data_IF_146729531259
#
_entry.id   IF_146729531259
#
_cell.length_a   1.000
_cell.length_b   1.000
_cell.length_c   1.000
_cell.angle_alpha   90.00
_cell.angle_beta   90.00
_cell.angle_gamma   90.00
#
_symmetry.space_group_name_H-M   'P 1'
#
loop_
_entity.id
_entity.type
_entity.pdbx_description
1 polymer ?
#
# COMPACT_ATOMS: atom_id res chain seq x y z
N UNK A 1 16.33 2.81 -0.58
CA UNK A 1 15.24 2.82 -0.39
C UNK A 1 15.10 1.21 -1.29
N UNK A 2 13.96 0.33 -0.78
CA UNK A 2 13.61 -0.82 -0.57
C UNK A 2 13.33 -0.80 -2.35
N UNK A 3 13.89 -1.86 -2.92
CA UNK A 3 13.12 -1.52 -4.42
C UNK A 3 11.65 -1.90 -4.46
N UNK A 4 11.06 -2.65 -3.20
CA UNK A 4 9.66 -2.59 -3.43
C UNK A 4 9.48 -3.90 -4.20
N UNK A 5 10.22 -4.97 -4.12
CA UNK A 5 10.22 -6.29 -4.71
C UNK A 5 9.33 -7.44 -4.30
N UNK A 6 8.50 -8.07 -5.14
CA UNK A 6 7.43 -8.91 -4.49
C UNK A 6 7.54 -9.34 -3.18
N UNK A 7 6.78 -9.89 -1.95
CA UNK A 7 6.42 -9.98 -0.84
C UNK A 7 7.61 -9.50 -0.35
N UNK A 8 7.86 -7.96 -0.21
CA UNK A 8 8.47 -7.03 0.55
C UNK A 8 7.36 -6.87 1.40
N UNK A 9 5.78 -6.62 0.87
CA UNK A 9 5.38 -6.32 2.41
C UNK A 9 4.50 -7.22 3.01
N UNK A 10 5.45 -8.40 2.79
CA UNK A 10 5.25 -9.26 3.71
C UNK A 10 5.53 -8.77 5.70
N UNK A 11 6.51 -8.47 5.39
CA UNK A 11 7.39 -7.46 6.45
C UNK A 11 6.68 -6.69 7.54
N UNK A 12 5.77 -5.77 6.34
CA UNK A 12 4.95 -4.96 7.23
C UNK A 12 3.21 -5.65 7.93
N UNK A 13 3.08 -6.73 6.98
CA UNK A 13 1.82 -6.77 7.64
C UNK A 13 1.77 -7.69 8.80
N UNK A 14 2.83 -8.47 8.58
CA UNK A 14 3.01 -9.10 10.01
C UNK A 14 4.07 -8.86 11.26
N UNK A 15 4.37 -7.24 10.73
CA UNK A 15 5.36 -6.79 12.09
C UNK A 15 4.50 -6.94 13.37
N UNK A 16 4.95 -7.15 13.99
CA UNK A 16 4.78 -8.04 15.59
C UNK A 16 5.42 -7.01 16.82
N UNK A 17 6.53 -5.87 16.24
CA UNK A 17 6.97 -5.62 16.93
C UNK A 17 8.57 -6.08 16.87
N UNK A 18 9.41 -5.79 17.65
CA UNK A 18 10.95 -5.96 17.67
C UNK A 18 11.39 -7.43 17.99
N UNK A 19 11.16 -8.20 16.64
CA UNK A 19 11.51 -9.72 16.44
C UNK A 19 13.25 -9.44 16.01
N UNK A 20 13.95 -10.52 16.92
CA UNK A 20 15.50 -10.02 17.18
C UNK A 20 16.41 -10.10 15.37
N UNK A 21 17.63 -9.24 14.94
CA UNK A 21 18.38 -9.80 14.55
C UNK A 21 18.51 -10.04 12.81
N UNK A 22 16.96 -10.74 12.55
CA UNK A 22 16.92 -11.54 11.40
C UNK A 22 16.40 -10.37 10.28
N UNK A 23 15.73 -9.59 11.28
CA UNK A 23 15.03 -8.57 10.25
C UNK A 23 15.69 -7.15 10.06
N UNK A 24 17.00 -7.32 11.31
CA UNK A 24 17.26 -5.51 10.83
C UNK A 24 18.25 -5.79 9.83
N UNK A 25 18.35 -6.32 8.57
CA UNK A 25 18.57 -6.07 7.39
C UNK A 25 18.05 -4.91 6.67
N UNK A 26 18.57 -4.30 6.46
CA UNK A 26 18.20 -2.76 5.55
C UNK A 26 16.89 -1.71 6.41
N UNK A 27 17.16 -1.01 6.49
CA UNK A 27 16.19 0.48 7.14
C UNK A 27 14.51 -0.17 7.39
N UNK A 28 14.30 -0.82 7.99
CA UNK A 28 12.89 -1.44 8.39
C UNK A 28 11.93 0.26 8.95
N UNK A 29 10.92 0.34 8.21
CA UNK A 29 10.37 1.53 8.67
C UNK A 29 8.98 1.42 9.29
N UNK A 30 8.86 1.03 10.73
CA UNK A 30 7.97 1.15 11.63
C UNK A 30 7.09 1.77 11.20
N UNK A 31 7.10 2.96 11.17
CA UNK A 31 5.90 3.91 10.80
C UNK A 31 4.91 3.29 9.67
N UNK A 32 5.36 2.79 8.57
CA UNK A 32 4.64 2.33 7.37
C UNK A 32 4.45 1.06 7.69
N UNK A 33 5.06 0.23 8.65
CA UNK A 33 3.91 -1.23 9.17
C UNK A 33 2.44 -0.59 9.76
N UNK A 34 3.10 0.08 11.05
CA UNK A 34 1.97 0.81 11.60
C UNK A 34 0.56 1.49 10.86
N UNK A 35 0.98 1.83 9.74
CA UNK A 35 -0.55 2.54 8.93
C UNK A 35 -1.19 1.39 8.08
N UNK A 36 -0.15 0.73 7.32
CA UNK A 36 -0.21 -0.50 6.52
C UNK A 36 -1.29 -1.46 7.48
N UNK A 37 -0.97 -1.99 8.50
CA UNK A 37 -1.72 -2.54 9.94
C UNK A 37 -3.31 -1.81 10.19
N UNK A 38 -2.91 -0.70 10.50
CA UNK A 38 -4.26 -0.04 10.97
C UNK A 38 -4.90 0.07 10.01
N UNK A 39 -4.82 0.17 8.62
CA UNK A 39 -5.50 -0.09 7.27
C UNK A 39 -6.31 -1.00 7.35
N UNK A 40 -5.48 -2.04 7.17
CA UNK A 40 -6.11 -3.58 7.12
C UNK A 40 -7.09 -3.68 8.21
N UNK A 41 -6.67 -3.56 9.56
CA UNK A 41 -7.49 -3.81 10.48
C UNK A 41 -8.98 -3.07 10.61
N UNK A 42 -8.87 -1.84 10.31
CA UNK A 42 -9.87 -1.03 10.44
C UNK A 42 -11.04 -0.94 9.41
N UNK A 43 -10.39 -1.43 7.90
CA UNK A 43 -10.99 -1.73 6.24
C UNK A 43 -12.10 -3.01 7.25
N UNK A 44 -11.34 -4.03 7.79
CA UNK A 44 -11.80 -5.58 8.55
C UNK A 44 -13.01 -5.14 9.55
N UNK A 45 -12.88 -3.89 10.54
CA UNK A 45 -13.57 -3.39 11.16
C UNK A 45 -14.49 -2.76 11.15
N UNK A 46 -14.79 -2.03 10.10
CA UNK A 46 -15.85 -0.61 9.35
C UNK A 46 -15.95 -0.80 8.18
N UNK A 47 -15.30 -1.16 7.60
CA UNK A 47 -15.37 -1.38 5.85
C UNK A 47 -14.90 -0.24 5.14
N UNK A 48 -13.88 0.90 6.19
CA UNK A 48 -13.36 1.95 6.00
C UNK A 48 -11.61 1.46 6.59
N UNK A 49 -10.57 1.97 5.60
CA UNK A 49 -9.30 1.98 5.93
C UNK A 49 -8.83 3.57 6.02
N UNK A 50 -8.30 3.69 8.26
CA UNK A 50 -7.94 4.61 8.10
C UNK A 50 -7.40 4.59 9.61
N UNK A 51 -6.17 5.31 9.34
CA UNK A 51 -4.68 5.15 10.45
C UNK A 51 -4.90 6.74 11.10
N UNK A 52 -4.89 7.19 12.56
CA UNK A 52 -4.52 7.97 13.54
C UNK A 52 -3.08 8.44 12.75
N UNK A 53 -2.19 8.34 12.32
CA UNK A 53 -0.97 8.90 12.14
C UNK A 53 -0.90 10.05 11.30
N UNK A 54 -0.50 11.32 11.70
CA UNK A 54 -0.92 12.58 11.18
C UNK A 54 -0.58 12.63 9.77
N UNK A 55 -1.28 12.72 8.71
CA UNK A 55 -1.38 12.97 7.66
C UNK A 55 -1.71 12.27 6.84
N UNK A 56 -2.49 10.92 7.17
CA UNK A 56 -2.87 9.86 6.54
C UNK A 56 -4.29 9.34 6.66
N UNK A 57 -5.06 9.53 7.30
CA UNK A 57 -6.63 9.84 8.09
C UNK A 57 -7.31 8.59 7.32
N UNK A 58 -8.58 8.57 6.54
CA UNK A 58 -9.15 8.21 5.67
C UNK A 58 -8.65 7.45 4.37
N UNK A 59 -8.26 6.17 4.27
CA UNK A 59 -8.07 5.49 2.63
C UNK A 59 -9.07 5.70 2.29
N UNK A 60 -9.78 6.75 0.97
CA UNK A 60 -11.03 6.48 0.54
C UNK A 60 -10.59 5.36 -0.56
N UNK A 61 -11.67 5.44 -1.36
CA UNK A 61 -12.27 4.23 -2.79
C UNK A 61 -11.45 4.72 -3.83
N UNK A 62 -10.94 3.97 -4.11
CA UNK A 62 -10.68 4.18 -5.86
C UNK A 62 -11.49 4.75 -6.98
N UNK A 63 -11.71 5.50 -7.75
CA UNK A 63 -12.30 5.97 -8.51
C UNK A 63 -12.15 7.13 -9.49
N UNK A 64 -12.67 7.39 -9.83
CA UNK A 64 -12.08 8.56 -11.65
C UNK A 64 -11.51 9.46 -11.04
N UNK A 65 -10.96 9.45 -9.52
CA UNK A 65 -9.67 10.40 -9.86
C UNK A 65 -8.15 9.42 -9.79
N UNK A 66 -8.28 8.19 -10.20
CA UNK A 66 -7.57 7.27 -9.91
C UNK A 66 -6.34 7.54 -9.10
N UNK A 67 -6.82 7.29 -7.89
CA UNK A 67 -6.34 7.88 -6.52
C UNK A 67 -6.12 7.01 -5.69
N UNK A 68 -4.26 6.44 -5.56
CA UNK A 68 -3.61 5.79 -4.79
C UNK A 68 -2.95 6.23 -3.32
N UNK A 69 -3.45 5.20 -2.02
CA UNK A 69 -2.56 5.87 -1.19
C UNK A 69 -1.25 4.78 -1.31
N UNK A 70 -0.17 6.26 -1.47
CA UNK A 70 1.51 5.77 -1.18
C UNK A 70 1.65 5.46 -0.12
N UNK A 71 2.63 4.54 0.28
CA UNK A 71 3.04 4.36 1.72
C UNK A 71 4.75 4.16 1.02
N UNK A 72 5.49 5.45 1.09
CA UNK A 72 6.53 5.87 1.01
C UNK A 72 7.51 6.26 1.89
N UNK A 73 9.17 5.80 1.60
CA UNK A 73 9.94 6.16 3.08
C UNK A 73 9.55 7.69 3.54
N UNK A 74 9.83 8.71 2.58
CA UNK A 74 9.22 9.96 3.20
C UNK A 74 7.92 10.83 3.43
N UNK A 75 7.25 10.19 2.99
CA UNK A 75 6.02 10.29 2.95
C UNK A 75 4.33 9.96 2.30
N UNK A 76 3.75 9.57 3.35
CA UNK A 76 2.34 8.29 3.06
C UNK A 76 1.84 9.58 2.52
N UNK A 77 0.90 9.57 1.68
CA UNK A 77 0.28 10.12 0.57
C UNK A 77 -0.56 9.89 0.08
N UNK A 78 -1.85 10.33 -0.56
CA UNK A 78 -2.23 10.04 -1.78
C UNK A 78 -1.55 10.58 -3.11
N UNK A 79 -1.77 9.73 -4.41
CA UNK A 79 -0.70 9.47 -5.37
C UNK A 79 -1.92 9.66 -6.60
N UNK A 80 -1.51 10.28 -7.77
CA UNK A 80 -2.65 9.60 -8.95
C UNK A 80 -1.63 8.44 -9.01
N UNK A 81 -2.64 6.97 -9.61
CA UNK A 81 -1.81 5.67 -9.81
C UNK A 81 -1.27 6.31 -11.41
N UNK A 82 0.04 5.54 -10.97
CA UNK A 82 0.79 5.71 -12.39
C UNK A 82 0.47 4.69 -13.03
N UNK A 83 -0.38 3.22 -13.23
CA UNK A 83 -1.12 2.72 -13.95
C UNK A 83 -2.15 2.97 -14.79
N UNK A 84 -2.62 4.32 -14.54
CA UNK A 84 -3.87 4.95 -15.42
C UNK A 84 -3.52 5.64 -16.08
N UNK A 85 -3.33 4.41 -16.76
CA UNK A 85 -3.26 5.18 -18.89
C UNK A 85 -2.91 4.23 -19.53
N UNK A 86 -3.21 4.54 -20.82
CA UNK A 86 -3.12 3.88 -22.29
C UNK A 86 -3.04 2.64 -21.85
N UNK A 87 -1.79 2.30 -21.60
CA UNK A 87 -1.24 0.67 -21.71
C UNK A 87 -2.56 -0.60 -20.62
N UNK A 88 -2.79 0.27 -19.27
CA UNK A 88 -3.49 -0.31 -18.52
C UNK A 88 -5.04 -0.92 -19.04
N UNK A 89 -5.37 0.59 -19.64
CA UNK A 89 -6.49 0.68 -20.76
C UNK A 89 -6.62 -0.89 -21.64
N UNK A 90 -5.68 -0.89 -22.70
CA UNK A 90 -5.41 -1.89 -23.87
C UNK A 90 -5.52 -3.61 -23.02
N UNK A 91 -4.72 -3.44 -21.90
CA UNK A 91 -4.87 -4.75 -20.84
C UNK A 91 -6.32 -5.03 -20.83
N UNK A 92 -7.01 -3.78 -20.09
CA UNK A 92 -8.49 -4.35 -19.29
C UNK A 92 -9.25 -5.07 -20.82
N UNK A 93 -9.06 -4.48 -22.29
CA UNK A 93 -9.87 -5.04 -23.11
C UNK A 93 -9.83 -6.63 -23.03
N UNK A 94 -8.90 -7.03 -22.80
CA UNK A 94 -8.88 -8.55 -23.01
C UNK A 94 -9.09 -8.92 -24.10
N UNK A 95 -8.54 -8.13 -25.26
CA UNK A 95 -9.00 -8.13 -26.63
C UNK A 95 -7.55 -9.42 -27.38
N UNK A 96 -6.99 -10.18 -26.52
CA UNK A 96 -6.35 -11.12 -26.40
C UNK A 96 -6.88 -12.41 -26.16
N UNK A 97 -7.54 -12.97 -25.74
CA UNK A 97 -8.45 -14.17 -25.47
C UNK A 97 -9.47 -14.20 -26.89
N UNK A 98 -9.51 -14.58 -28.03
CA UNK A 98 -10.23 -15.67 -28.55
C UNK A 98 -10.60 -16.79 -28.50
N UNK A 99 -12.06 -17.59 -27.98
CA UNK A 99 -12.53 -18.56 -27.60
C UNK A 99 -12.53 -19.29 -29.02
#
# INVERSE_FOLDING_TARGET
>A
MSPALHADNVYYSFYSGAYGKTFDTETFNVTIATVLQDYITSFVKTGVPTSDLPGTGPFPVYGANAASQNLGPTRICQVTDGAANERCNWWQLAEYITE
#
